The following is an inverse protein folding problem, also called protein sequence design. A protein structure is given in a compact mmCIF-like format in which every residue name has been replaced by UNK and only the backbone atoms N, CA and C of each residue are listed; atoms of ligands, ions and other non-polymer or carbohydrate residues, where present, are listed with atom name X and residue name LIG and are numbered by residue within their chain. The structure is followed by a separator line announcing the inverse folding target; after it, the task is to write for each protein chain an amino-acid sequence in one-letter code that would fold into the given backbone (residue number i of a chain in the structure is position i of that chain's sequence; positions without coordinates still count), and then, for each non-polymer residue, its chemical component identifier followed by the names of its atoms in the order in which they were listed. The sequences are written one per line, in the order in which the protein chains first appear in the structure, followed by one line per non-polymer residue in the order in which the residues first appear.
data_IF_188673507936
#
_entry.id   IF_188673507936
#
_cell.length_a   1.000
_cell.length_b   1.000
_cell.length_c   1.000
_cell.angle_alpha   90.00
_cell.angle_beta   90.00
_cell.angle_gamma   90.00
#
_symmetry.space_group_name_H-M   'P 1'
#
loop_
_entity.id
_entity.type
_entity.pdbx_description
1 polymer ?
#
# COMPACT_ATOMS: atom_id res chain seq x y z
N UNK A 1 -4.17 9.49 26.52
CA UNK A 1 -3.13 8.38 26.24
C UNK A 1 -3.31 8.24 24.37
N UNK A 2 -2.45 8.96 24.07
CA UNK A 2 -2.56 8.97 22.11
C UNK A 2 -1.26 8.70 21.99
N UNK A 3 -1.15 7.93 21.03
CA UNK A 3 0.04 7.46 20.39
C UNK A 3 0.13 6.12 20.26
N UNK A 4 -0.19 5.76 20.89
CA UNK A 4 -0.17 3.63 20.84
C UNK A 4 -0.23 2.85 19.72
N UNK A 5 -1.41 3.66 19.35
CA UNK A 5 -1.33 2.88 17.51
C UNK A 5 -0.46 2.87 16.55
N UNK A 6 0.05 4.55 16.49
CA UNK A 6 1.05 4.59 15.33
C UNK A 6 2.44 3.96 15.90
N UNK A 7 2.60 3.75 17.64
CA UNK A 7 4.11 3.31 17.73
C UNK A 7 3.76 2.18 17.59
N UNK A 8 2.90 1.64 17.95
CA UNK A 8 2.36 -0.57 17.60
C UNK A 8 2.58 -0.70 15.76
N UNK A 9 1.73 0.41 14.94
CA UNK A 9 1.77 0.41 13.68
C UNK A 9 3.59 0.59 13.28
N UNK A 10 3.92 1.42 13.18
CA UNK A 10 5.44 1.69 13.30
C UNK A 10 6.60 0.59 13.79
N UNK A 11 6.02 0.22 14.62
CA UNK A 11 7.25 -1.28 15.28
C UNK A 11 6.99 -2.51 14.35
N UNK A 12 5.97 -2.55 14.16
CA UNK A 12 5.22 -4.29 13.30
C UNK A 12 5.89 -3.44 11.86
N UNK A 13 5.40 -2.93 10.88
CA UNK A 13 5.88 -2.38 10.39
C UNK A 13 8.11 -2.45 9.95
N UNK A 14 8.58 -2.11 11.11
CA UNK A 14 9.94 -2.39 10.99
C UNK A 14 10.12 -3.76 11.57
N UNK A 15 9.88 -4.36 12.07
CA UNK A 15 9.69 -6.14 12.26
C UNK A 15 9.66 -6.05 10.57
N UNK A 16 8.66 -6.35 9.71
CA UNK A 16 8.70 -6.66 9.10
C UNK A 16 9.63 -6.35 7.48
N UNK A 17 10.37 -5.38 8.09
CA UNK A 17 11.13 -4.29 7.05
C UNK A 17 12.40 -5.26 7.40
N UNK A 18 12.71 -5.70 8.85
CA UNK A 18 14.08 -6.05 9.14
C UNK A 18 13.62 -7.66 8.84
N UNK A 19 12.23 -8.30 8.62
CA UNK A 19 12.05 -9.98 7.78
C UNK A 19 12.29 -9.89 6.19
N UNK A 20 12.76 -8.50 5.74
CA UNK A 20 12.76 -8.40 4.06
C UNK A 20 11.52 -8.74 3.63
N UNK A 21 10.03 -8.41 4.38
CA UNK A 21 9.22 -8.68 3.37
C UNK A 21 8.46 -6.91 2.90
N UNK A 22 9.46 -6.26 3.25
CA UNK A 22 9.49 -4.71 2.48
C UNK A 22 10.38 -4.85 1.30
N UNK A 23 10.34 -5.14 0.19
CA UNK A 23 10.68 -4.92 -1.11
C UNK A 23 10.96 -3.65 -1.57
N UNK A 24 11.84 -2.60 -0.76
CA UNK A 24 12.02 -1.26 -1.81
C UNK A 24 11.05 -0.28 -1.12
N UNK A 25 10.64 -0.10 0.32
CA UNK A 25 9.75 0.87 0.61
C UNK A 25 8.17 1.03 0.38
N UNK A 26 7.94 0.08 -0.12
CA UNK A 26 6.64 -0.32 -0.77
C UNK A 26 5.07 -0.57 0.37
N UNK A 27 5.62 -0.96 1.47
CA UNK A 27 4.61 -1.17 2.46
C UNK A 27 4.06 -0.76 3.20
N UNK A 28 2.81 -0.29 2.76
CA UNK A 28 1.91 0.63 3.10
C UNK A 28 0.38 0.40 4.14
N UNK A 29 0.44 -0.94 5.09
CA UNK A 29 0.13 -1.04 6.05
C UNK A 29 -1.23 0.11 6.62
N UNK A 30 -0.79 0.53 6.78
CA UNK A 30 -1.04 1.98 7.45
C UNK A 30 -2.26 2.78 6.59
N UNK A 31 -2.38 2.85 5.15
CA UNK A 31 -2.93 2.85 4.19
C UNK A 31 -4.27 1.87 4.14
N UNK A 32 -3.76 0.79 4.05
CA UNK A 32 -4.92 -0.45 4.11
C UNK A 32 -6.06 -0.18 5.35
N UNK A 33 -5.36 0.27 6.45
CA UNK A 33 -5.91 0.32 7.91
C UNK A 33 -7.11 1.95 7.81
N UNK A 34 -6.12 2.64 7.11
CA UNK A 34 -7.04 4.49 6.91
C UNK A 34 -8.13 3.59 6.01
N UNK A 35 -8.11 2.74 4.77
CA UNK A 35 -9.37 3.01 3.97
C UNK A 35 -10.54 2.53 4.86
N UNK A 36 -10.32 1.81 5.56
CA UNK A 36 -11.44 1.33 6.72
C UNK A 36 -11.12 1.10 8.22
N UNK A 37 -11.31 2.37 8.74
CA UNK A 37 -11.35 2.48 10.39
C UNK A 37 -11.83 1.65 11.56
N UNK A 38 -13.19 1.16 10.72
CA UNK A 38 -14.56 0.42 11.47
C UNK A 38 -14.12 -0.81 11.58
N UNK A 39 -13.59 -1.42 10.45
CA UNK A 39 -12.91 -2.84 10.49
C UNK A 39 -12.03 -3.15 11.03
N UNK A 40 -10.75 -2.25 10.64
CA UNK A 40 -9.56 -2.34 11.80
C UNK A 40 -9.58 -2.44 13.12
N UNK A 41 -10.64 -1.39 13.81
CA UNK A 41 -10.89 -1.48 15.33
C UNK A 41 -11.89 -2.43 15.90
N UNK A 42 -12.65 -2.99 14.82
CA UNK A 42 -13.34 -4.44 15.07
C UNK A 42 -12.20 -5.26 15.02
N UNK A 43 -11.93 -5.63 14.26
CA UNK A 43 -10.75 -7.02 14.23
C UNK A 43 -9.38 -6.80 15.61
N UNK A 44 -9.50 -5.31 16.09
CA UNK A 44 -8.42 -5.27 17.28
C UNK A 44 -9.41 -5.71 18.30
N UNK A 45 -10.47 -5.87 18.24
CA UNK A 45 -11.33 -5.74 19.63
C UNK A 45 -11.62 -7.53 19.52
N UNK A 46 -11.18 -8.20 18.76
CA UNK A 46 -11.57 -9.89 18.47
C UNK A 46 -10.49 -10.32 19.17
N UNK A 47 -9.57 -9.80 19.75
CA UNK A 47 -8.29 -10.37 20.71
C UNK A 47 -8.46 -10.41 22.08
N UNK A 48 -9.30 -11.25 22.41
CA UNK A 48 -9.70 -11.58 24.11
C UNK A 48 -8.54 -11.53 25.05
N UNK A 49 -8.70 -10.69 25.88
CA UNK A 49 -7.45 -10.60 26.86
C UNK A 49 -7.50 -11.73 27.83
N UNK A 50 -8.12 -12.80 28.14
CA UNK A 50 -8.46 -13.64 29.22
C UNK A 50 -7.37 -15.03 28.16
N UNK A 51 -8.18 -14.99 27.08
CA UNK A 51 -7.17 -16.46 26.46
C UNK A 51 -6.13 -15.74 25.79
N UNK A 52 -6.43 -14.80 25.69
CA UNK A 52 -4.77 -13.97 24.51
C UNK A 52 -4.98 -15.08 22.89
N UNK A 53 -6.43 -15.24 22.83
CA UNK A 53 -6.60 -15.66 21.20
C UNK A 53 -6.52 -14.18 20.18
N UNK A 54 -5.28 -14.32 19.47
CA UNK A 54 -5.48 -13.23 18.56
C UNK A 54 -5.56 -13.91 16.78
N UNK A 55 -6.46 -15.03 17.28
CA UNK A 55 -6.57 -15.59 15.50
C UNK A 55 -6.97 -14.60 14.85
N UNK A 56 -7.99 -14.19 15.35
CA UNK A 56 -8.60 -13.53 14.09
C UNK A 56 -8.14 -11.98 13.78
N UNK A 57 -7.34 -11.40 14.99
CA UNK A 57 -6.58 -9.88 14.29
C UNK A 57 -5.37 -10.69 13.56
N UNK A 58 -4.67 -12.03 13.56
CA UNK A 58 -3.79 -11.98 12.92
C UNK A 58 -4.40 -12.46 11.48
N UNK A 59 -5.42 -13.00 11.03
CA UNK A 59 -6.18 -13.36 9.96
C UNK A 59 -6.10 -12.06 9.50
N UNK A 60 -7.01 -11.02 9.99
CA UNK A 60 -7.23 -9.31 9.57
C UNK A 60 -5.69 -8.96 8.91
N UNK A 61 -4.90 -8.77 9.76
CA UNK A 61 -3.32 -8.22 9.62
C UNK A 61 -3.09 -8.97 8.19
N UNK A 62 -3.19 -10.53 8.29
CA UNK A 62 -2.39 -11.00 7.25
C UNK A 62 -3.17 -10.36 5.57
N UNK A 63 -4.38 -10.91 5.60
CA UNK A 63 -4.91 -10.01 4.54
C UNK A 63 -4.93 -8.39 4.42
N UNK A 64 -4.75 -7.35 5.05
CA UNK A 64 -3.66 -6.03 4.70
C UNK A 64 -2.73 -6.52 4.41
N UNK A 65 -1.32 -7.11 4.89
CA UNK A 65 -0.36 -7.58 4.28
C UNK A 65 -0.57 -7.88 2.76
N UNK A 66 -1.55 -8.92 2.60
CA UNK A 66 -1.33 -9.52 1.38
C UNK A 66 -1.83 -8.59 0.61
N UNK A 67 -3.28 -7.74 0.74
CA UNK A 67 -3.35 -6.47 -0.29
C UNK A 67 -2.50 -5.52 -0.67
N UNK A 68 -1.53 -4.91 0.62
CA UNK A 68 -0.84 -3.99 0.70
C UNK A 68 0.20 -4.71 -0.50
N UNK A 69 0.85 -6.13 -0.42
CA UNK A 69 1.71 -6.41 -1.76
C UNK A 69 1.12 -6.72 -2.55
N UNK A 70 -0.08 -7.05 -2.99
CA UNK A 70 -0.58 -7.09 -4.57
C UNK A 70 -0.85 -5.74 -5.37
N UNK A 71 -0.97 -4.85 -4.15
CA UNK A 71 -1.12 -3.10 -4.78
C UNK A 71 0.60 -2.94 -5.41
N UNK A 72 1.45 -3.22 -4.73
CA UNK A 72 2.70 -3.09 -5.06
C UNK A 72 3.18 -3.56 -6.41
N UNK A 73 2.70 -4.71 -6.30
CA UNK A 73 3.24 -6.31 -7.63
C UNK A 73 2.32 -5.17 -8.49
N UNK A 74 1.59 -4.51 -8.25
CA UNK A 74 0.40 -4.07 -9.37
C UNK A 74 1.19 -3.14 -10.20
N UNK A 75 1.62 -1.95 -9.26
CA UNK A 75 2.18 -0.88 -9.19
C UNK A 75 3.99 -1.08 -10.82
N UNK A 76 4.01 -1.91 -9.60
CA UNK A 76 5.80 -2.43 -10.29
C UNK A 76 5.02 -3.26 -11.97
N UNK A 77 3.93 -3.81 -12.00
CA UNK A 77 4.14 -4.38 -13.53
C UNK A 77 3.42 -3.48 -13.94
N UNK A 78 2.55 -2.45 -13.62
CA UNK A 78 2.15 -0.99 -14.16
C UNK A 78 3.24 -0.05 -15.18
N UNK A 79 4.69 -0.03 -14.43
CA UNK A 79 5.20 0.99 -14.27
C UNK A 79 6.66 0.24 -15.21
N UNK A 80 6.50 -0.97 -15.25
CA UNK A 80 7.00 -2.04 -16.06
C UNK A 80 6.71 -1.90 -17.95
N UNK A 81 5.28 -2.01 -17.83
CA UNK A 81 4.67 -2.19 -18.68
C UNK A 81 5.03 -0.62 -19.47
N UNK A 82 4.70 0.24 -18.97
CA UNK A 82 5.48 1.80 -19.05
C UNK A 82 6.76 1.99 -19.66
N UNK A 83 7.35 0.96 -19.11
CA UNK A 83 8.77 1.65 -19.25
C UNK A 83 8.79 0.76 -20.93
N UNK A 84 8.55 0.01 -21.13
CA UNK A 84 8.58 -1.14 -22.39
C UNK A 84 8.19 -0.66 -23.02
N UNK A 85 6.55 -0.08 -23.26
CA UNK A 85 6.16 1.01 -24.25
C UNK A 85 6.52 2.09 -24.59
N UNK A 86 7.49 2.91 -23.40
CA UNK A 86 8.64 4.09 -23.81
C UNK A 86 9.79 3.82 -24.61
N UNK A 87 10.20 2.13 -24.15
CA UNK A 87 11.50 1.69 -24.91
C UNK A 87 11.28 1.49 -26.53
N UNK A 88 9.81 0.78 -26.69
CA UNK A 88 9.55 0.54 -28.19
C UNK A 88 9.14 2.13 -28.68
N UNK A 89 8.78 2.97 -28.04
CA UNK A 89 8.40 4.08 -28.83
C UNK A 89 9.89 5.44 -28.80
N UNK A 90 11.22 4.95 -28.57
CA UNK A 90 11.76 5.93 -28.53
C UNK A 90 11.79 6.87 -26.93
N UNK A 91 12.48 7.32 -26.25
CA UNK A 91 12.25 8.27 -25.43
C UNK A 91 11.78 9.89 -25.88
N UNK A 92 10.50 10.14 -26.00
CA UNK A 92 10.08 11.27 -26.69
C UNK A 92 10.14 11.94 -25.19
N UNK A 93 11.61 13.20 -25.40
CA UNK A 93 11.88 13.88 -24.38
C UNK A 93 10.48 14.67 -24.24
N UNK A 94 9.93 15.01 -23.36
CA UNK A 94 8.68 15.91 -23.34
C UNK A 94 8.79 17.30 -21.90
N UNK A 95 9.00 18.25 -22.44
CA UNK A 95 8.86 19.48 -21.79
C UNK A 95 7.89 19.66 -20.83
N UNK A 96 7.86 20.53 -20.09
CA UNK A 96 7.27 20.88 -18.36
C UNK A 96 5.16 20.91 -19.76
N UNK A 97 5.45 21.69 -20.36
CA UNK A 97 4.11 22.11 -21.05
C UNK A 97 3.37 20.98 -21.65
N UNK A 98 4.28 20.19 -22.29
CA UNK A 98 3.66 19.07 -22.52
C UNK A 98 3.18 17.96 -21.88
N UNK A 99 3.79 18.03 -20.65
CA UNK A 99 3.04 17.19 -19.35
C UNK A 99 2.47 17.48 -18.59
N UNK A 100 1.88 18.86 -18.41
CA UNK A 100 0.78 19.27 -18.16
C UNK A 100 -0.54 19.10 -19.03
N UNK A 101 -0.29 18.72 -20.45
CA UNK A 101 -1.27 18.79 -21.39
C UNK A 101 -1.98 17.04 -21.54
N UNK A 102 -0.44 16.27 -21.53
CA UNK A 102 -0.94 15.11 -21.22
C UNK A 102 -1.51 14.62 -19.82
N UNK A 103 -1.45 15.20 -18.56
CA UNK A 103 -1.58 15.01 -17.37
C UNK A 103 -3.46 15.58 -17.83
N UNK A 104 -3.80 16.53 -18.14
CA UNK A 104 -5.35 17.25 -18.06
C UNK A 104 -5.55 16.46 -19.18
N UNK A 105 -5.56 15.48 -20.30
CA UNK A 105 -6.07 15.15 -20.94
C UNK A 105 -6.02 13.21 -20.79
N UNK A 106 -5.51 12.62 -19.65
CA UNK A 106 -5.77 11.67 -18.87
C UNK A 106 -6.67 12.02 -17.89
N UNK A 107 -6.85 12.99 -17.41
CA UNK A 107 -7.72 13.33 -16.57
C UNK A 107 -9.40 13.68 -16.85
N UNK A 108 -9.55 14.53 -18.10
CA UNK A 108 -10.37 15.08 -18.99
C UNK A 108 -11.04 14.19 -19.71
N UNK A 109 -10.47 12.81 -20.12
CA UNK A 109 -10.82 11.08 -20.47
C UNK A 109 -11.50 10.54 -19.52
N UNK A 110 -12.48 11.19 -18.67
CA UNK A 110 -13.70 10.04 -17.71
C UNK A 110 -14.90 10.42 -18.79
N UNK A 111 -15.34 9.55 -19.63
CA UNK A 111 -16.09 8.53 -20.24
C UNK A 111 -16.86 7.74 -19.52
#
# INVERSE_FOLDING_TARGET
IDGNGRTARALATLILYLKGFDTKRFFALDDYYNEDRDRYYAALQTVDQKTLDTTQWLEYFCEGVAVSMNSVKDMILELSLDRRLKDKRGQIFLNEKQIRILKYLQTGLKI
#
